data_IF_079495215749
#
_entry.id   IF_079495215749
#
_cell.length_a   1.000
_cell.length_b   1.000
_cell.length_c   1.000
_cell.angle_alpha   90.00
_cell.angle_beta   90.00
_cell.angle_gamma   90.00
#
_symmetry.space_group_name_H-M   'P 1'
#
loop_
_entity.id
_entity.type
_entity.pdbx_description
1 polymer ?
#
# COMPACT_ATOMS: atom_id res chain seq x y z
N UNK A 1 -29.66 -10.28 80.46
CA UNK A 1 -28.32 -9.63 80.90
C UNK A 1 -28.03 -9.10 79.77
N UNK A 2 -27.16 -7.95 79.33
CA UNK A 2 -25.96 -8.27 78.53
C UNK A 2 -26.41 -6.21 78.73
N UNK A 3 -26.08 -5.70 79.81
CA UNK A 3 -25.61 -4.13 80.37
C UNK A 3 -24.58 -3.51 79.55
N UNK A 4 -25.07 -2.99 78.44
CA UNK A 4 -23.84 -2.42 77.40
C UNK A 4 -23.08 -0.62 78.52
N UNK A 5 -22.17 -0.99 79.70
CA UNK A 5 -22.14 0.18 80.47
C UNK A 5 -21.14 0.97 79.52
N UNK A 6 -21.87 1.82 78.94
CA UNK A 6 -21.43 3.08 78.01
C UNK A 6 -20.10 3.84 78.85
N UNK A 7 -18.98 2.99 78.79
CA UNK A 7 -17.80 4.06 79.37
C UNK A 7 -17.01 5.18 78.33
N UNK A 8 -16.82 6.24 79.43
CA UNK A 8 -16.01 7.39 78.87
C UNK A 8 -14.89 7.23 77.56
N UNK A 9 -14.42 5.77 77.64
CA UNK A 9 -13.15 5.55 76.90
C UNK A 9 -13.52 4.73 75.46
N UNK A 10 -14.58 4.88 75.22
CA UNK A 10 -15.37 4.38 74.35
C UNK A 10 -15.46 5.27 73.04
N UNK A 11 -15.42 6.85 73.37
CA UNK A 11 -15.41 7.81 72.65
C UNK A 11 -13.83 8.30 72.00
N UNK A 12 -12.77 7.78 72.51
CA UNK A 12 -11.54 7.95 72.03
C UNK A 12 -10.92 7.03 70.72
N UNK A 13 -11.48 6.00 70.90
CA UNK A 13 -10.78 4.86 70.01
C UNK A 13 -11.17 4.67 68.15
N UNK A 14 -11.59 5.63 67.80
CA UNK A 14 -11.94 5.43 66.38
C UNK A 14 -11.71 6.70 65.59
N UNK A 15 -10.57 7.22 65.50
CA UNK A 15 -9.65 7.85 64.48
C UNK A 15 -9.68 7.32 63.68
N UNK A 16 -10.37 7.56 62.46
CA UNK A 16 -10.21 6.43 61.50
C UNK A 16 -8.36 6.95 61.42
N UNK A 17 -7.38 5.37 60.91
CA UNK A 17 -6.31 5.63 60.72
C UNK A 17 -6.73 6.44 58.95
N UNK A 18 -6.60 7.32 59.03
CA UNK A 18 -5.94 7.66 57.56
C UNK A 18 -5.07 6.79 56.88
N UNK A 19 -5.48 6.53 55.80
CA UNK A 19 -4.11 5.85 55.35
C UNK A 19 -3.08 6.68 54.64
N UNK A 20 -1.91 6.89 55.41
CA UNK A 20 -0.87 7.82 55.54
C UNK A 20 -0.41 8.03 54.20
N UNK A 21 -0.50 8.95 53.50
CA UNK A 21 -0.28 9.19 52.19
C UNK A 21 1.53 9.09 51.84
N UNK A 22 2.24 8.63 52.61
CA UNK A 22 3.26 8.01 52.73
C UNK A 22 3.25 6.91 51.05
N UNK A 23 3.98 7.34 50.38
CA UNK A 23 4.06 6.24 49.55
C UNK A 23 4.81 4.72 49.88
N UNK A 24 4.42 3.72 50.35
CA UNK A 24 5.25 2.92 50.81
C UNK A 24 6.17 2.70 50.05
N UNK A 25 7.21 2.60 50.22
CA UNK A 25 8.85 2.74 49.28
C UNK A 25 8.41 0.96 48.45
N UNK A 26 7.40 0.25 49.16
CA UNK A 26 7.45 -1.01 48.37
C UNK A 26 6.78 -1.14 47.18
N UNK A 27 5.83 -0.18 46.66
CA UNK A 27 4.54 -0.05 45.85
C UNK A 27 5.53 0.29 44.64
N UNK A 28 5.61 -0.46 43.31
CA UNK A 28 6.18 -0.07 42.63
C UNK A 28 5.72 0.89 41.67
N UNK A 29 6.82 2.11 41.68
CA UNK A 29 6.04 3.10 40.57
C UNK A 29 6.44 2.65 39.46
N UNK A 30 4.93 3.16 38.37
CA UNK A 30 5.19 2.92 37.24
C UNK A 30 5.95 3.58 36.75
N UNK A 31 7.46 3.33 35.92
CA UNK A 31 7.88 3.97 35.15
C UNK A 31 8.07 2.94 33.85
N UNK A 32 8.31 4.35 32.51
CA UNK A 32 7.44 4.28 31.48
C UNK A 32 8.76 3.28 30.88
N UNK A 33 8.44 2.31 29.60
CA UNK A 33 9.22 1.38 29.42
C UNK A 33 10.10 2.21 28.20
N UNK A 34 10.06 3.13 27.91
CA UNK A 34 10.81 4.39 26.95
C UNK A 34 11.35 5.26 27.86
N UNK A 35 11.58 5.28 28.67
CA UNK A 35 12.67 5.85 29.66
C UNK A 35 14.25 5.70 29.37
N UNK A 36 14.75 4.70 29.08
CA UNK A 36 15.86 4.35 28.30
C UNK A 36 16.14 5.34 27.39
N UNK A 37 15.13 5.26 25.96
CA UNK A 37 14.86 5.60 24.67
C UNK A 37 15.28 6.98 24.72
N UNK A 38 14.16 7.40 25.40
CA UNK A 38 14.64 9.13 25.31
C UNK A 38 15.79 9.50 25.91
N UNK A 39 16.22 9.35 27.01
CA UNK A 39 17.87 9.26 27.22
C UNK A 39 18.52 9.43 26.70
N UNK A 40 18.66 7.99 25.75
CA UNK A 40 19.73 7.26 24.39
C UNK A 40 19.88 8.26 24.05
N UNK A 41 18.71 8.76 23.06
CA UNK A 41 18.28 9.67 21.85
C UNK A 41 18.50 11.04 22.34
N UNK A 42 18.16 11.30 23.39
CA UNK A 42 18.27 12.59 23.65
C UNK A 42 20.13 13.07 24.07
N UNK A 43 20.70 12.01 24.46
CA UNK A 43 22.68 12.06 24.19
C UNK A 43 22.93 11.85 22.91
N UNK A 44 22.80 11.03 22.36
CA UNK A 44 22.96 10.72 20.89
C UNK A 44 23.63 11.72 19.86
N UNK A 45 22.86 12.35 19.89
CA UNK A 45 24.20 13.66 19.03
C UNK A 45 24.18 15.04 20.24
N UNK A 46 24.80 14.52 21.42
CA UNK A 46 25.72 14.99 22.20
C UNK A 46 27.14 15.45 22.04
N UNK A 47 27.21 16.15 21.42
CA UNK A 47 29.11 15.56 21.48
C UNK A 47 29.65 16.83 22.59
N UNK A 48 30.62 16.09 23.91
CA UNK A 48 31.26 16.57 25.05
C UNK A 48 31.50 17.85 25.05
N UNK A 49 31.63 18.39 23.66
CA UNK A 49 32.55 19.34 23.70
C UNK A 49 31.89 20.57 22.38
N UNK A 50 31.03 20.11 21.50
CA UNK A 50 30.62 20.94 20.32
C UNK A 50 30.96 22.59 20.49
N UNK A 51 30.20 22.80 21.39
CA UNK A 51 30.29 24.55 21.94
C UNK A 51 31.28 25.12 22.15
N UNK A 52 31.84 24.55 23.50
CA UNK A 52 33.61 25.11 23.68
C UNK A 52 34.52 24.36 23.77
N UNK A 53 34.47 23.62 23.13
CA UNK A 53 36.14 22.80 22.75
C UNK A 53 36.05 21.77 23.84
N UNK A 54 37.07 21.30 24.22
CA UNK A 54 37.66 20.67 25.39
C UNK A 54 38.76 21.67 26.36
N UNK A 55 38.46 21.65 27.49
CA UNK A 55 39.22 22.73 28.23
C UNK A 55 40.62 23.06 28.22
N UNK A 56 41.27 21.70 28.25
CA UNK A 56 42.87 21.31 27.86
C UNK A 56 42.62 20.17 27.52
N UNK A 57 42.97 19.83 26.17
CA UNK A 57 43.10 18.57 26.05
C UNK A 57 44.58 18.59 25.42
N UNK A 58 45.95 17.78 25.91
CA UNK A 58 47.11 17.53 25.61
C UNK A 58 46.92 17.32 24.38
N UNK A 59 47.26 18.43 23.22
CA UNK A 59 47.33 18.01 21.61
C UNK A 59 48.57 16.99 21.46
N UNK A 60 47.76 15.79 20.67
CA UNK A 60 49.01 14.67 20.07
C UNK A 60 50.24 15.47 19.92
N UNK A 61 51.54 15.03 20.71
CA UNK A 61 53.09 15.95 20.35
C UNK A 61 52.94 15.51 18.84
N UNK A 62 53.36 16.74 18.19
CA UNK A 62 53.86 16.81 17.30
C UNK A 62 55.16 15.90 16.76
N UNK A 63 55.58 15.85 17.76
CA UNK A 63 56.88 14.82 17.39
C UNK A 63 56.54 12.81 17.46
N UNK A 64 55.27 12.58 17.41
CA UNK A 64 54.75 11.70 17.26
C UNK A 64 54.47 11.27 16.06
N UNK A 65 54.93 10.83 15.20
CA UNK A 65 54.88 10.53 13.78
C UNK A 65 53.54 9.75 13.41
N UNK A 66 52.51 9.82 12.90
CA UNK A 66 51.15 9.06 12.39
C UNK A 66 51.86 7.58 12.12
N UNK A 67 51.16 6.20 12.47
CA UNK A 67 51.71 5.13 12.33
C UNK A 67 51.27 4.59 10.75
N UNK A 68 51.80 4.07 10.35
CA UNK A 68 51.26 3.55 9.47
C UNK A 68 50.23 2.83 9.22
N UNK A 69 48.94 2.90 8.32
CA UNK A 69 47.27 2.96 8.46
C UNK A 69 46.84 3.27 10.24
N UNK A 70 47.11 3.89 10.48
CA UNK A 70 46.58 4.08 12.52
C UNK A 70 45.07 4.69 12.32
N UNK A 71 44.50 4.86 10.84
CA UNK A 71 43.17 5.60 10.46
C UNK A 71 42.61 4.73 9.33
N UNK A 72 42.75 3.52 9.43
CA UNK A 72 42.31 2.59 7.99
C UNK A 72 41.39 2.29 9.04
N UNK A 73 40.30 2.53 8.08
CA UNK A 73 39.15 1.76 8.25
C UNK A 73 39.25 0.01 8.25
N UNK A 74 38.91 -0.55 9.33
CA UNK A 74 39.19 -2.57 9.62
C UNK A 74 37.46 -2.42 8.73
N UNK A 75 37.34 -2.84 7.38
CA UNK A 75 36.07 -4.18 6.98
C UNK A 75 35.85 -5.31 7.14
N UNK A 76 35.09 -5.40 8.31
CA UNK A 76 34.62 -6.51 8.91
C UNK A 76 34.34 -7.36 7.44
N UNK A 77 34.31 -9.03 7.71
CA UNK A 77 34.55 -10.35 6.60
C UNK A 77 33.19 -10.11 6.08
N UNK A 78 33.44 -10.22 4.80
CA UNK A 78 32.19 -10.37 3.72
C UNK A 78 31.38 -11.82 4.14
N UNK A 79 30.14 -11.75 4.97
CA UNK A 79 29.63 -12.46 5.06
C UNK A 79 28.29 -13.14 3.72
N UNK A 80 27.89 -14.13 3.31
CA UNK A 80 27.41 -13.97 2.06
C UNK A 80 25.87 -13.25 2.50
N UNK A 81 25.10 -12.77 2.00
CA UNK A 81 24.02 -12.09 2.54
C UNK A 81 22.96 -12.91 1.96
N UNK A 82 22.13 -13.37 2.57
CA UNK A 82 20.79 -14.46 2.23
C UNK A 82 19.36 -13.91 1.88
N UNK A 83 19.30 -13.55 0.61
CA UNK A 83 18.17 -13.21 0.30
C UNK A 83 17.20 -14.09 0.64
N UNK A 84 15.79 -13.35 0.86
CA UNK A 84 14.40 -14.44 0.80
C UNK A 84 13.89 -14.19 -0.16
N UNK A 85 13.72 -15.05 -0.95
CA UNK A 85 13.51 -15.09 -2.47
C UNK A 85 12.18 -15.14 -2.35
N UNK A 86 11.70 -13.90 -2.23
CA UNK A 86 9.64 -13.60 -2.64
C UNK A 86 9.40 -13.60 -3.55
N UNK A 87 9.90 -13.85 -4.87
CA UNK A 87 9.95 -14.37 -6.23
C UNK A 87 9.95 -15.09 -6.63
N UNK A 88 8.17 -16.18 -6.98
CA UNK A 88 8.04 -17.27 -7.92
C UNK A 88 9.48 -16.94 -8.73
N UNK A 89 10.12 -18.17 -9.65
CA UNK A 89 10.94 -18.66 -10.44
C UNK A 89 10.12 -18.33 -11.66
N UNK A 90 10.95 -18.00 -12.44
CA UNK A 90 10.29 -17.55 -14.09
C UNK A 90 10.36 -18.91 -14.27
N UNK A 91 9.18 -18.67 -15.12
CA UNK A 91 9.06 -20.30 -16.06
C UNK A 91 9.89 -20.46 -16.87
N UNK A 92 10.37 -21.60 -17.12
CA UNK A 92 10.84 -21.85 -18.47
C UNK A 92 10.26 -21.80 -19.92
N UNK A 93 10.83 -21.28 -20.58
CA UNK A 93 10.50 -21.25 -22.31
C UNK A 93 9.82 -22.56 -22.77
N UNK A 94 8.34 -22.85 -22.76
CA UNK A 94 8.16 -24.33 -23.48
C UNK A 94 8.39 -24.27 -24.72
N UNK A 95 9.40 -24.91 -25.53
CA UNK A 95 9.63 -25.43 -27.07
C UNK A 95 8.70 -26.04 -27.69
N UNK A 96 7.58 -24.92 -27.39
CA UNK A 96 6.29 -25.51 -27.89
C UNK A 96 5.52 -24.49 -29.08
N UNK A 97 6.81 -24.49 -30.06
CA UNK A 97 6.41 -23.93 -31.33
C UNK A 97 5.22 -25.20 -32.31
N UNK A 98 4.30 -25.07 -31.49
CA UNK A 98 3.38 -25.66 -32.72
C UNK A 98 3.25 -25.25 -33.84
N UNK A 99 3.76 -25.99 -35.20
CA UNK A 99 3.40 -25.16 -36.35
C UNK A 99 2.28 -25.33 -36.40
N UNK A 100 1.30 -24.18 -36.50
CA UNK A 100 -0.17 -23.69 -36.73
C UNK A 100 0.51 -24.20 -38.15
N UNK A 101 -0.90 -25.71 -38.53
CA UNK A 101 -0.74 -26.53 -39.75
C UNK A 101 -1.96 -25.64 -40.39
N UNK A 102 -2.03 -24.76 -40.22
CA UNK A 102 -3.15 -23.49 -41.23
C UNK A 102 -2.62 -22.25 -41.95
N UNK A 103 -2.00 -22.92 -43.22
CA UNK A 103 -1.72 -21.70 -43.88
C UNK A 103 -2.67 -20.84 -44.30
N UNK A 104 -3.37 -19.67 -43.33
CA UNK A 104 -3.92 -18.37 -43.47
C UNK A 104 -4.02 -17.96 -44.66
N UNK A 105 -2.98 -17.59 -45.64
CA UNK A 105 -2.59 -17.48 -47.54
C UNK A 105 -3.43 -18.40 -48.21
N UNK A 106 -3.78 -19.63 -47.81
CA UNK A 106 -4.30 -20.40 -48.67
C UNK A 106 -5.37 -20.22 -48.56
N UNK A 107 -6.21 -20.37 -47.19
CA UNK A 107 -7.85 -19.88 -47.02
C UNK A 107 -8.03 -19.03 -47.31
N UNK A 108 -7.03 -17.90 -47.31
CA UNK A 108 -8.10 -16.44 -47.60
C UNK A 108 -8.16 -16.86 -49.21
N UNK A 109 -7.50 -17.39 -49.89
CA UNK A 109 -7.50 -17.29 -51.88
C UNK A 109 -8.66 -17.90 -51.64
N UNK A 110 -8.87 -19.44 -50.94
CA UNK A 110 -10.27 -20.43 -51.27
C UNK A 110 -11.46 -19.10 -51.14
N UNK A 111 -11.18 -18.67 -49.74
CA UNK A 111 -12.56 -17.99 -49.75
C UNK A 111 -12.89 -16.51 -50.58
N UNK A 112 -11.77 -15.94 -50.87
CA UNK A 112 -11.83 -14.60 -52.13
C UNK A 112 -12.51 -15.91 -53.54
N UNK A 113 -11.46 -16.76 -54.04
CA UNK A 113 -12.34 -17.63 -55.53
C UNK A 113 -13.63 -17.87 -54.85
N UNK A 114 -14.18 -18.13 -54.06
CA UNK A 114 -15.52 -18.94 -53.76
C UNK A 114 -16.71 -18.06 -53.31
N UNK A 115 -15.69 -16.30 -53.14
CA UNK A 115 -16.88 -15.28 -52.94
C UNK A 115 -17.69 -14.74 -53.96
N UNK A 116 -18.74 -14.76 -53.99
CA UNK A 116 -19.97 -14.17 -54.99
C UNK A 116 -19.36 -12.34 -54.52
N UNK A 117 -19.77 -12.11 -56.05
CA UNK A 117 -19.52 -10.31 -55.68
C UNK A 117 -20.66 -9.64 -55.27
N UNK A 118 -20.45 -8.87 -54.67
CA UNK A 118 -21.47 -7.95 -53.61
C UNK A 118 -22.58 -7.39 -54.78
N UNK A 119 -23.57 -8.03 -54.61
CA UNK A 119 -24.62 -7.21 -55.43
C UNK A 119 -24.84 -6.03 -55.16
N UNK A 120 -25.19 -4.82 -56.11
CA UNK A 120 -25.72 -3.56 -55.99
C UNK A 120 -27.18 -3.96 -55.46
N UNK A 121 -27.02 -2.74 -54.05
CA UNK A 121 -28.56 -2.56 -53.49
C UNK A 121 -29.63 -2.00 -54.14
N UNK A 122 -31.01 -1.65 -54.58
CA UNK A 122 -31.21 -0.68 -54.93
C UNK A 122 -31.55 0.48 -53.60
N UNK A 123 -31.79 1.66 -53.68
CA UNK A 123 -32.10 2.62 -53.01
C UNK A 123 -32.94 3.62 -53.20
N UNK A 124 -33.93 3.74 -52.77
CA UNK A 124 -34.82 4.61 -53.19
C UNK A 124 -34.28 6.23 -52.65
N UNK A 125 -34.26 7.44 -53.18
CA UNK A 125 -34.49 8.69 -52.78
C UNK A 125 -35.46 9.53 -52.52
N UNK A 126 -35.75 9.62 -51.41
CA UNK A 126 -36.79 10.53 -50.92
C UNK A 126 -36.98 11.95 -51.47
N UNK A 127 -35.80 12.73 -51.46
CA UNK A 127 -35.87 13.98 -51.22
C UNK A 127 -34.84 14.27 -52.37
N UNK A 128 -35.07 15.79 -52.92
CA UNK A 128 -34.18 16.56 -53.76
C UNK A 128 -32.70 16.90 -52.99
N UNK A 129 -32.84 16.66 -52.00
CA UNK A 129 -31.80 16.98 -51.08
C UNK A 129 -30.24 15.61 -51.05
N UNK A 130 -31.03 14.44 -52.02
CA UNK A 130 -30.16 13.25 -51.60
C UNK A 130 -30.44 11.85 -50.40
N UNK A 131 -30.90 12.37 -49.96
CA UNK A 131 -31.46 11.41 -48.86
C UNK A 131 -31.69 9.81 -49.59
N UNK A 132 -31.48 8.53 -48.89
CA UNK A 132 -30.99 7.68 -49.55
C UNK A 132 -31.43 6.44 -48.42
N UNK A 133 -32.77 5.55 -48.64
CA UNK A 133 -33.28 4.62 -47.94
C UNK A 133 -33.25 2.89 -48.98
N UNK A 134 -33.09 2.07 -48.07
CA UNK A 134 -32.33 0.96 -48.92
C UNK A 134 -34.08 0.30 -49.08
N UNK A 135 -33.83 -0.44 -50.49
CA UNK A 135 -35.58 -1.31 -50.88
C UNK A 135 -35.30 -2.42 -49.70
N UNK A 136 -36.14 -2.75 -48.95
CA UNK A 136 -36.50 -3.92 -48.96
C UNK A 136 -36.92 -4.90 -49.61
N UNK A 137 -36.02 -6.22 -49.94
CA UNK A 137 -35.76 -7.14 -50.81
C UNK A 137 -37.12 -7.96 -51.14
N UNK A 138 -38.19 -7.67 -50.87
CA UNK A 138 -40.14 -8.01 -51.04
C UNK A 138 -40.51 -7.23 -51.93
N UNK A 139 -39.61 -6.23 -52.39
CA UNK A 139 -40.18 -5.29 -53.56
C UNK A 139 -41.31 -4.57 -53.14
N UNK A 140 -42.20 -4.38 -51.96
CA UNK A 140 -44.00 -4.72 -51.41
C UNK A 140 -43.12 -2.81 -50.88
N UNK A 141 -43.63 -1.72 -51.03
CA UNK A 141 -43.95 -0.70 -51.11
C UNK A 141 -45.03 -0.49 -49.51
N UNK A 142 -44.55 -0.28 -48.48
CA UNK A 142 -45.46 -0.37 -47.28
C UNK A 142 -46.54 0.81 -47.93
N UNK A 143 -47.92 0.20 -47.93
CA UNK A 143 -48.82 0.67 -47.80
C UNK A 143 -49.37 1.72 -46.25
N UNK A 144 -49.02 3.02 -46.10
CA UNK A 144 -49.47 3.44 -45.02
C UNK A 144 -50.50 3.83 -45.26
N UNK A 145 -51.57 2.93 -44.56
CA UNK A 145 -53.35 3.39 -44.64
C UNK A 145 -53.25 4.49 -43.65
N UNK A 146 -53.59 5.39 -43.92
CA UNK A 146 -54.28 6.80 -42.86
C UNK A 146 -54.98 6.45 -41.89
N UNK A 147 -54.54 5.93 -40.55
CA UNK A 147 -55.03 6.27 -39.48
C UNK A 147 -55.21 7.49 -39.36
N UNK A 148 -56.95 8.03 -39.99
CA UNK A 148 -56.99 9.38 -38.95
C UNK A 148 -57.39 9.01 -37.35
N UNK A 149 -57.06 9.54 -36.77
CA UNK A 149 -56.88 9.57 -35.10
C UNK A 149 -57.88 10.63 -34.82
N UNK A 150 -59.22 10.04 -34.84
CA UNK A 150 -60.41 11.00 -34.16
C UNK A 150 -60.42 10.98 -32.46
N UNK A 151 -60.08 12.02 -32.51
CA UNK A 151 -60.19 12.17 -30.60
C UNK A 151 -61.35 12.66 -30.35
N UNK A 152 -61.65 11.34 -29.19
CA UNK A 152 -63.05 12.01 -28.84
C UNK A 152 -63.04 12.58 -27.08
N UNK A 153 -63.37 13.51 -27.01
CA UNK A 153 -63.50 14.45 -25.61
C UNK A 153 -65.16 13.48 -24.83
#
# INVERSE_FOLDING_TARGET
MNSVDETVYNLLNQIPQCPSILPDPSKHIYRSTFASDVVHNYNKHKYSHRTMGLAVIPKPDPCQPLRRRQNYIQLPEIKPFIRSHRMPPIPKPNKLQSKLSKDHVQENIIHIKNSLPKCSRRYIVSDRKGNKFLIDGSGLQKEFIYKRVVQSH
#
